data_IF_555541351023
#
_entry.id   IF_555541351023
#
_cell.length_a   1.000
_cell.length_b   1.000
_cell.length_c   1.000
_cell.angle_alpha   90.00
_cell.angle_beta   90.00
_cell.angle_gamma   90.00
#
_symmetry.space_group_name_H-M   'P 1'
#
loop_
_entity.id
_entity.type
_entity.pdbx_description
1 polymer ?
#
# COMPACT_ATOMS: atom_id res chain seq x y z
N UNK A 1 13.19 34.48 -52.72
CA UNK A 1 12.13 34.85 -52.00
C UNK A 1 12.75 33.30 -50.57
N UNK A 2 13.84 33.20 -49.35
CA UNK A 2 13.72 32.63 -49.03
C UNK A 2 13.43 33.55 -47.54
N UNK A 3 12.28 32.83 -46.74
CA UNK A 3 11.56 33.48 -45.60
C UNK A 3 13.04 32.92 -44.35
N UNK A 4 13.07 33.79 -43.35
CA UNK A 4 13.46 33.63 -42.36
C UNK A 4 13.23 33.22 -41.33
N UNK A 5 12.46 31.93 -40.91
CA UNK A 5 12.03 30.89 -40.30
C UNK A 5 12.15 30.92 -38.57
N UNK A 6 10.48 31.29 -38.12
CA UNK A 6 11.12 32.33 -36.66
C UNK A 6 11.06 30.71 -35.51
N UNK A 7 12.12 31.41 -34.55
CA UNK A 7 13.21 31.09 -33.73
C UNK A 7 12.53 30.57 -32.05
N UNK A 8 10.98 30.96 -32.24
CA UNK A 8 10.29 30.84 -31.09
C UNK A 8 9.85 29.39 -31.07
N UNK A 9 9.56 28.36 -32.49
CA UNK A 9 9.44 27.34 -32.49
C UNK A 9 10.43 26.09 -31.65
N UNK A 10 11.19 26.61 -31.60
CA UNK A 10 12.83 25.49 -31.43
C UNK A 10 12.75 26.06 -29.68
N UNK A 11 12.50 27.00 -29.09
CA UNK A 11 12.96 27.15 -27.92
C UNK A 11 11.23 26.39 -27.27
N UNK A 12 10.23 26.59 -27.91
CA UNK A 12 9.39 25.93 -27.28
C UNK A 12 9.08 23.75 -27.34
N UNK A 13 9.33 23.46 -27.97
CA UNK A 13 10.36 21.90 -28.06
C UNK A 13 11.41 21.91 -27.28
N UNK A 14 12.34 22.69 -26.72
CA UNK A 14 13.20 22.35 -25.85
C UNK A 14 12.30 22.38 -24.66
N UNK A 15 11.64 23.78 -24.14
CA UNK A 15 10.62 23.36 -23.38
C UNK A 15 10.45 22.20 -22.54
N UNK A 16 8.94 21.44 -23.77
CA UNK A 16 8.19 20.40 -23.99
C UNK A 16 9.32 19.42 -22.90
N UNK A 17 10.68 19.07 -24.40
CA UNK A 17 11.62 17.65 -23.55
C UNK A 17 11.86 17.79 -22.28
N UNK A 18 12.13 19.12 -21.63
CA UNK A 18 12.70 19.44 -20.22
C UNK A 18 11.37 18.71 -19.20
N UNK A 19 10.37 19.56 -19.80
CA UNK A 19 9.30 19.31 -18.77
C UNK A 19 8.75 17.53 -18.78
N UNK A 20 8.98 17.15 -20.06
CA UNK A 20 9.37 15.30 -20.07
C UNK A 20 9.66 14.65 -19.13
N UNK A 21 11.32 15.00 -19.53
CA UNK A 21 11.96 14.25 -18.60
C UNK A 21 12.30 14.70 -17.03
N UNK A 22 11.61 15.37 -16.61
CA UNK A 22 11.35 15.70 -15.16
C UNK A 22 10.17 14.59 -14.50
N UNK A 23 9.59 14.39 -15.11
CA UNK A 23 8.50 13.31 -14.98
C UNK A 23 8.59 11.67 -15.00
N UNK A 24 9.41 11.43 -15.04
CA UNK A 24 10.23 10.13 -15.34
C UNK A 24 10.96 9.54 -14.25
N UNK A 25 11.41 10.52 -13.68
CA UNK A 25 12.34 9.67 -12.32
C UNK A 25 11.11 9.29 -11.15
N UNK A 26 10.28 9.25 -11.10
CA UNK A 26 9.03 9.23 -9.73
C UNK A 26 8.28 7.88 -10.26
N UNK A 27 8.50 6.85 -11.03
CA UNK A 27 8.06 5.33 -10.82
C UNK A 27 8.91 4.32 -10.46
N UNK A 28 9.74 4.52 -10.22
CA UNK A 28 10.68 2.99 -9.93
C UNK A 28 11.06 3.05 -8.29
N UNK A 29 9.97 3.86 -7.46
CA UNK A 29 10.02 3.73 -6.06
C UNK A 29 8.92 3.11 -5.57
N UNK A 30 7.97 2.53 -6.21
CA UNK A 30 6.96 1.83 -5.79
C UNK A 30 7.27 0.27 -5.38
N UNK A 31 8.26 -0.79 -5.89
CA UNK A 31 8.73 -1.53 -5.86
C UNK A 31 9.33 -1.77 -4.46
N UNK A 32 9.87 -1.06 -4.25
CA UNK A 32 11.11 -1.29 -3.42
C UNK A 32 10.24 -1.23 -2.00
N UNK A 33 9.14 0.08 -1.74
CA UNK A 33 8.69 0.24 -0.56
C UNK A 33 7.78 -0.74 -0.11
N UNK A 34 6.62 -1.51 -0.87
CA UNK A 34 6.08 -2.54 -0.42
C UNK A 34 6.82 -3.57 0.30
N UNK A 35 7.63 -4.14 -0.36
CA UNK A 35 8.54 -5.31 0.18
C UNK A 35 9.28 -5.03 1.83
N UNK A 36 10.00 -3.97 1.47
CA UNK A 36 10.57 -3.14 2.93
C UNK A 36 9.35 -3.00 4.51
N UNK A 37 8.15 -2.19 4.06
CA UNK A 37 7.48 -2.49 4.28
C UNK A 37 6.62 -3.84 5.17
N UNK A 38 6.41 -4.83 4.04
CA UNK A 38 5.97 -6.01 4.39
C UNK A 38 7.19 -7.10 5.36
N UNK A 39 8.17 -6.85 4.82
CA UNK A 39 9.53 -7.49 6.25
C UNK A 39 9.32 -6.51 7.39
N UNK A 40 9.16 -5.48 7.77
CA UNK A 40 8.75 -4.60 8.78
C UNK A 40 7.74 -5.20 9.63
N UNK A 41 6.35 -5.78 8.96
CA UNK A 41 5.21 -5.64 9.30
C UNK A 41 5.62 -7.03 10.06
N UNK A 42 6.07 -8.26 9.21
CA UNK A 42 6.71 -9.82 9.59
C UNK A 42 7.13 -9.62 10.87
N UNK A 43 8.12 -8.81 11.10
CA UNK A 43 8.99 -8.96 12.20
C UNK A 43 8.39 -8.14 13.64
N UNK A 44 7.23 -7.28 13.44
CA UNK A 44 6.37 -6.72 14.68
C UNK A 44 5.46 -8.16 14.82
N UNK A 45 4.96 -8.58 14.02
CA UNK A 45 3.70 -9.44 14.29
C UNK A 45 4.24 -10.93 14.94
N UNK A 46 5.37 -11.01 14.50
CA UNK A 46 5.94 -12.84 15.10
C UNK A 46 6.12 -12.37 16.62
N UNK A 47 6.93 -11.21 17.55
CA UNK A 47 7.03 -10.58 18.38
C UNK A 47 5.69 -9.77 19.22
N UNK A 48 4.46 -9.93 18.35
CA UNK A 48 3.14 -9.38 18.93
C UNK A 48 2.47 -10.48 20.17
N UNK A 49 1.76 -9.88 21.00
CA UNK A 49 1.68 -10.70 22.33
C UNK A 49 -0.05 -11.52 21.95
N UNK A 50 -0.21 -11.83 22.47
CA UNK A 50 -1.87 -12.54 22.45
C UNK A 50 -2.90 -11.64 22.26
N UNK A 51 -3.85 -11.80 21.75
CA UNK A 51 -4.71 -10.67 21.68
C UNK A 51 -6.20 -11.23 22.01
N UNK A 52 -6.68 -11.24 23.36
CA UNK A 52 -8.02 -11.31 23.56
C UNK A 52 -9.36 -10.63 23.04
N UNK A 53 -9.52 -11.73 22.00
CA UNK A 53 -11.07 -11.21 21.38
C UNK A 53 -12.63 -11.51 22.35
N UNK A 54 -13.66 -10.49 22.32
CA UNK A 54 -15.10 -10.40 22.99
C UNK A 54 -15.78 -10.50 22.12
N UNK A 55 -16.40 -11.51 21.80
CA UNK A 55 -17.31 -11.94 20.59
C UNK A 55 -19.08 -11.77 21.44
N UNK A 56 -19.74 -11.50 20.52
CA UNK A 56 -21.32 -11.67 21.07
C UNK A 56 -21.67 -11.85 19.73
N UNK A 57 -22.41 -13.01 20.03
CA UNK A 57 -23.31 -13.21 18.81
C UNK A 57 -24.76 -12.86 18.39
N UNK A 58 -25.13 -12.41 17.51
CA UNK A 58 -26.34 -11.79 17.12
C UNK A 58 -27.62 -12.77 17.13
N UNK A 59 -27.48 -14.05 16.88
CA UNK A 59 -28.76 -15.13 16.63
C UNK A 59 -28.32 -16.10 17.48
N UNK A 60 -29.42 -16.59 18.01
CA UNK A 60 -29.41 -17.48 19.14
C UNK A 60 -28.93 -19.19 18.28
N UNK A 61 -29.60 -19.74 17.31
CA UNK A 61 -29.02 -19.91 16.22
C UNK A 61 -27.36 -20.45 16.41
N UNK A 62 -26.55 -19.66 16.67
CA UNK A 62 -25.04 -19.50 16.94
C UNK A 62 -24.57 -19.88 18.06
N UNK A 63 -25.13 -19.76 18.94
CA UNK A 63 -24.72 -20.01 20.26
C UNK A 63 -23.82 -21.11 19.98
N UNK A 64 -23.06 -20.89 20.78
CA UNK A 64 -21.55 -21.83 20.86
C UNK A 64 -21.66 -22.38 22.77
N UNK A 65 -22.08 -24.15 22.51
CA UNK A 65 -22.74 -24.34 23.77
C UNK A 65 -23.44 -23.14 24.66
N UNK A 66 -24.68 -23.25 24.12
CA UNK A 66 -25.48 -21.90 24.10
C UNK A 66 -24.96 -20.64 25.23
N UNK A 67 -23.96 -20.83 25.02
CA UNK A 67 -23.46 -18.94 25.34
C UNK A 67 -23.36 -18.36 23.96
N UNK A 68 -24.18 -16.85 24.35
CA UNK A 68 -23.92 -15.76 22.98
C UNK A 68 -22.92 -15.02 23.12
N UNK A 69 -21.71 -15.30 24.33
CA UNK A 69 -21.07 -14.20 24.63
C UNK A 69 -19.55 -14.79 25.24
N UNK A 70 -18.59 -14.47 24.63
CA UNK A 70 -17.51 -15.80 25.04
C UNK A 70 -16.01 -14.54 24.41
N UNK A 71 -14.84 -15.15 25.48
CA UNK A 71 -13.54 -14.50 24.66
C UNK A 71 -12.72 -15.52 23.96
N UNK A 72 -12.13 -15.19 22.62
CA UNK A 72 -11.15 -15.97 22.11
C UNK A 72 -9.82 -15.27 22.28
N UNK A 73 -8.81 -16.18 22.49
CA UNK A 73 -7.66 -16.03 22.26
C UNK A 73 -6.75 -16.19 21.43
N UNK A 74 -6.42 -15.09 21.03
CA UNK A 74 -5.84 -15.44 19.24
C UNK A 74 -4.35 -14.80 19.17
N UNK A 75 -3.34 -15.83 18.89
CA UNK A 75 -1.82 -15.80 18.26
C UNK A 75 -1.81 -15.04 16.56
N UNK A 76 -1.36 -13.69 16.52
CA UNK A 76 -1.42 -13.02 15.29
C UNK A 76 -0.13 -14.15 14.67
N UNK A 77 -0.70 -14.41 13.00
CA UNK A 77 0.51 -14.89 12.04
C UNK A 77 0.39 -14.13 10.89
N UNK A 78 1.66 -13.71 10.30
CA UNK A 78 1.44 -13.04 9.00
C UNK A 78 1.18 -13.59 7.43
N UNK A 79 0.17 -13.53 7.16
CA UNK A 79 -0.03 -14.13 5.84
C UNK A 79 1.15 -14.32 4.90
N UNK A 80 1.58 -15.33 4.21
CA UNK A 80 2.27 -15.44 3.30
C UNK A 80 1.77 -15.58 1.59
N UNK A 81 0.66 -15.06 1.49
CA UNK A 81 -0.47 -14.43 0.29
C UNK A 81 -0.56 -13.15 0.34
#
# INVERSE_FOLDING_TARGET
MWALKSPHRFLTFALVALFALATITMTASATKQVESTQRRLATSLADAPSLRLQFTLKRSTMNVYGQSQFYVFANPVVSSD
#
